data_IF_717846438246
#
_entry.id   IF_717846438246
#
_cell.length_a   1.000
_cell.length_b   1.000
_cell.length_c   1.000
_cell.angle_alpha   90.00
_cell.angle_beta   90.00
_cell.angle_gamma   90.00
#
_symmetry.space_group_name_H-M   'P 1'
#
loop_
_entity.id
_entity.type
_entity.pdbx_description
1 polymer ?
#
# COMPACT_ATOMS: atom_id res chain seq x y z
N UNK A 1 11.18 -9.28 10.25
CA UNK A 1 11.12 -8.15 9.53
C UNK A 1 10.21 -6.94 10.46
N UNK A 2 11.14 -5.84 10.61
CA UNK A 2 11.51 -4.58 11.55
C UNK A 2 9.61 -4.07 11.30
N UNK A 3 9.21 -3.55 11.61
CA UNK A 3 7.73 -2.75 11.20
C UNK A 3 8.41 -1.50 11.36
N UNK A 4 8.42 -0.18 10.06
CA UNK A 4 8.76 0.95 10.20
C UNK A 4 7.31 1.52 10.14
N UNK A 5 7.72 3.06 11.14
CA UNK A 5 6.49 4.34 10.21
C UNK A 5 6.36 4.64 8.90
N UNK A 6 5.35 4.48 8.24
CA UNK A 6 4.93 5.25 6.90
C UNK A 6 5.43 6.43 6.50
N UNK A 7 6.42 7.16 5.73
CA UNK A 7 6.69 8.05 5.65
C UNK A 7 7.23 8.74 4.08
N UNK A 8 7.06 9.58 3.88
CA UNK A 8 7.07 9.47 2.12
C UNK A 8 8.54 9.30 1.64
N UNK A 9 9.48 9.82 2.42
CA UNK A 9 10.85 10.02 2.87
C UNK A 9 11.54 8.10 2.55
N UNK A 10 10.99 7.51 3.58
CA UNK A 10 11.03 5.70 4.02
C UNK A 10 10.61 5.68 2.92
N UNK A 11 9.45 5.54 2.05
CA UNK A 11 9.12 4.74 1.14
C UNK A 11 9.05 5.73 -0.50
N UNK A 12 10.02 6.50 -0.73
CA UNK A 12 10.03 6.85 -2.28
C UNK A 12 10.47 5.76 -2.88
N UNK A 13 11.45 5.21 -2.55
CA UNK A 13 12.16 3.91 -3.55
C UNK A 13 11.00 3.37 -4.15
N UNK A 14 9.73 2.64 -2.89
CA UNK A 14 8.30 2.13 -3.58
C UNK A 14 6.77 2.97 -3.92
N UNK A 15 7.15 4.01 -3.95
CA UNK A 15 5.75 4.97 -4.90
C UNK A 15 5.90 6.60 -4.01
N UNK A 16 4.14 6.19 -4.04
CA UNK A 16 4.18 7.49 -3.00
C UNK A 16 2.93 7.33 -1.61
N UNK A 17 3.06 8.03 -0.88
CA UNK A 17 2.69 8.56 0.29
C UNK A 17 1.40 9.10 -0.09
N UNK A 18 -0.05 9.11 0.25
CA UNK A 18 -1.26 9.91 0.04
C UNK A 18 -1.51 10.09 1.17
N UNK A 19 -1.23 11.03 1.14
CA UNK A 19 -1.48 12.33 2.62
C UNK A 19 -1.67 13.27 2.82
N UNK A 20 -2.60 14.18 3.32
CA UNK A 20 -2.82 15.66 3.52
C UNK A 20 -1.90 16.04 4.69
N UNK A 21 -0.92 17.10 3.87
CA UNK A 21 -0.51 17.71 5.00
C UNK A 21 -0.91 19.36 5.07
N UNK A 22 -0.88 19.68 6.54
CA UNK A 22 -1.55 21.16 6.99
C UNK A 22 -0.73 22.32 6.14
N UNK A 23 -0.92 23.32 5.28
CA UNK A 23 0.18 24.35 5.19
C UNK A 23 0.44 23.55 3.05
N UNK A 24 0.08 22.38 2.87
CA UNK A 24 0.53 21.80 1.71
C UNK A 24 -1.07 22.09 1.06
N UNK A 25 -0.49 22.63 -0.31
CA UNK A 25 -2.02 22.23 -1.24
C UNK A 25 -2.19 24.69 -1.35
N UNK A 26 -3.50 24.40 -2.06
CA UNK A 26 -4.41 25.48 -2.04
C UNK A 26 -5.58 25.48 -2.01
N UNK A 27 -6.49 26.64 -2.24
CA UNK A 27 -7.64 26.90 -2.04
C UNK A 27 -8.07 27.08 -3.30
N UNK A 28 -9.70 26.59 -3.40
CA UNK A 28 -10.61 26.31 -4.84
C UNK A 28 -12.09 26.72 -4.29
N UNK A 29 -12.73 26.85 -4.79
CA UNK A 29 -13.93 27.21 -5.09
C UNK A 29 -14.20 28.47 -3.72
N UNK A 30 -13.70 29.29 -4.08
CA UNK A 30 -13.91 30.56 -3.07
C UNK A 30 -13.57 30.46 -1.32
N UNK A 31 -12.94 29.21 -1.34
CA UNK A 31 -11.88 29.12 -0.44
C UNK A 31 -12.57 28.17 0.43
N UNK A 32 -13.84 27.80 -0.03
CA UNK A 32 -14.68 26.39 0.73
C UNK A 32 -13.71 25.04 0.80
N UNK A 33 -12.69 25.00 -0.10
CA UNK A 33 -12.44 23.46 -0.51
C UNK A 33 -10.84 23.85 -0.47
N UNK A 34 -9.94 23.40 0.30
CA UNK A 34 -8.54 23.00 0.32
C UNK A 34 -8.28 21.98 -0.33
N UNK A 35 -7.24 21.91 -1.79
CA UNK A 35 -6.79 21.17 -2.77
C UNK A 35 -5.28 20.48 -1.81
N UNK A 36 -5.28 19.43 -1.85
CA UNK A 36 -3.86 18.73 -1.73
C UNK A 36 -3.51 17.98 -2.75
N UNK A 37 -2.69 18.90 -3.53
CA UNK A 37 -3.05 18.66 -4.93
C UNK A 37 -2.30 17.96 -5.84
N UNK A 38 -1.79 16.47 -6.49
CA UNK A 38 -0.88 15.46 -7.00
C UNK A 38 0.01 14.65 -6.03
N UNK A 39 -0.55 14.46 -4.99
CA UNK A 39 -0.20 13.30 -4.00
C UNK A 39 0.46 12.38 -4.66
N UNK A 40 -0.16 11.75 -6.21
CA UNK A 40 0.64 10.76 -6.81
C UNK A 40 0.09 10.62 -7.72
N UNK A 41 0.71 10.14 -8.82
CA UNK A 41 0.11 9.84 -10.45
C UNK A 41 -0.18 8.44 -10.58
N UNK A 42 -1.53 8.29 -11.19
CA UNK A 42 -2.08 7.11 -11.73
C UNK A 42 -1.03 6.66 -13.40
N UNK A 43 -0.60 5.51 -13.09
CA UNK A 43 0.18 4.76 -14.22
C UNK A 43 -0.20 3.47 -14.79
N UNK A 44 -0.33 4.18 -16.55
CA UNK A 44 -0.79 2.92 -17.40
C UNK A 44 0.06 2.58 -18.65
N UNK A 45 0.36 1.40 -19.05
CA UNK A 45 1.06 0.94 -19.71
C UNK A 45 0.89 1.62 -21.47
N UNK A 46 -0.38 1.53 -21.94
CA UNK A 46 -0.47 1.97 -22.97
C UNK A 46 -1.61 3.19 -23.01
N UNK A 47 -1.71 3.91 -23.98
CA UNK A 47 -2.49 4.85 -23.82
C UNK A 47 -3.88 4.08 -24.15
N UNK A 48 -4.39 3.47 -24.45
CA UNK A 48 -5.63 2.69 -24.43
C UNK A 48 -6.08 1.89 -23.11
N UNK A 49 -5.21 1.99 -22.43
CA UNK A 49 -5.21 1.48 -20.93
C UNK A 49 -6.59 2.50 -20.46
N UNK A 50 -6.96 2.00 -19.36
CA UNK A 50 -8.11 2.61 -18.08
C UNK A 50 -7.04 2.43 -16.81
N UNK A 51 -7.91 4.20 -16.48
CA UNK A 51 -7.53 3.51 -14.85
C UNK A 51 -8.66 3.62 -14.48
N UNK A 52 -8.73 2.61 -13.34
CA UNK A 52 -10.41 1.96 -13.03
C UNK A 52 -10.10 2.32 -11.48
N UNK A 53 -11.12 2.25 -10.58
CA UNK A 53 -11.55 2.23 -9.71
C UNK A 53 -11.86 1.70 -8.81
N UNK A 54 -12.08 0.86 -7.67
CA UNK A 54 -12.69 -0.10 -6.75
C UNK A 54 -12.47 -0.22 -5.80
N UNK A 55 -13.33 -1.18 -4.83
CA UNK A 55 -13.31 -1.11 -3.47
C UNK A 55 -12.79 -2.60 -3.24
N UNK A 56 -11.50 -2.55 -2.76
CA UNK A 56 -10.92 -3.76 -1.84
C UNK A 56 -12.24 -3.76 -0.59
N UNK A 57 -12.47 -5.14 -0.18
CA UNK A 57 -12.95 -5.32 0.96
C UNK A 57 -11.86 -6.47 2.13
N UNK A 58 -11.47 -6.20 3.02
CA UNK A 58 -10.36 -7.21 2.94
C UNK A 58 -10.75 -7.44 4.95
N UNK A 59 -9.88 -8.91 4.95
CA UNK A 59 -9.89 -9.33 6.80
C UNK A 59 -8.71 -9.45 7.25
N UNK A 60 -8.62 -9.16 8.38
CA UNK A 60 -7.31 -9.45 9.17
C UNK A 60 -6.77 -10.90 8.89
N UNK A 61 -5.71 -11.13 8.93
CA UNK A 61 -4.64 -12.40 8.91
C UNK A 61 -4.81 -12.84 10.15
N UNK A 62 -4.39 -14.42 10.00
CA UNK A 62 -3.60 -15.00 12.23
C UNK A 62 -2.36 -13.81 12.31
N UNK A 63 -1.93 -13.69 13.62
CA UNK A 63 -1.07 -13.14 14.15
C UNK A 63 0.01 -14.22 14.63
N UNK A 64 1.42 -14.28 14.42
CA UNK A 64 2.41 -13.25 13.54
C UNK A 64 1.62 -13.81 11.93
N UNK A 65 2.19 -12.50 11.44
CA UNK A 65 1.67 -12.74 9.71
C UNK A 65 2.96 -13.19 9.18
N UNK A 66 2.91 -14.50 8.83
CA UNK A 66 3.77 -14.87 7.76
C UNK A 66 3.36 -14.24 6.54
N UNK A 67 4.97 -13.92 5.99
CA UNK A 67 4.98 -13.26 4.39
C UNK A 67 5.35 -14.24 3.57
N UNK A 68 4.57 -15.14 2.90
CA UNK A 68 4.77 -16.33 2.30
C UNK A 68 4.53 -15.69 0.79
N UNK A 69 4.41 -14.75 0.73
CA UNK A 69 4.18 -14.15 -1.04
C UNK A 69 4.34 -12.94 -0.93
N UNK A 70 5.11 -12.80 -2.82
CA UNK A 70 5.03 -10.85 -2.88
C UNK A 70 4.40 -11.26 -4.06
N UNK A 71 3.59 -10.03 -4.57
CA UNK A 71 2.87 -9.98 -6.49
C UNK A 71 3.62 -8.30 -6.60
N UNK A 72 3.69 -8.48 -8.05
CA UNK A 72 3.85 -6.95 -8.57
C UNK A 72 2.87 -6.73 -9.82
N UNK A 73 2.59 -5.20 -9.99
CA UNK A 73 2.21 -4.88 -11.21
C UNK A 73 2.85 -4.34 -11.88
N UNK A 74 3.59 -5.80 -13.17
CA UNK A 74 4.48 -4.99 -14.17
C UNK A 74 4.00 -3.27 -15.48
N UNK A 75 2.62 -2.80 -15.23
CA UNK A 75 2.22 -2.68 -16.45
C UNK A 75 1.05 -1.60 -15.81
N UNK A 76 1.41 -1.09 -14.59
CA UNK A 76 0.75 -0.31 -13.77
C UNK A 76 0.90 -0.14 -12.79
N UNK A 77 0.24 1.44 -12.44
CA UNK A 77 0.61 1.70 -10.80
C UNK A 77 -0.48 1.40 -9.73
N UNK A 78 -0.49 0.79 -8.55
CA UNK A 78 -1.92 0.54 -7.92
C UNK A 78 -1.94 1.45 -6.64
N UNK A 79 -2.62 2.54 -6.51
CA UNK A 79 -2.92 3.34 -5.38
C UNK A 79 -3.84 2.40 -4.53
N UNK A 80 -3.44 2.52 -2.89
CA UNK A 80 -4.83 2.17 -2.22
C UNK A 80 -5.21 3.58 -0.86
N UNK A 81 -5.98 4.12 -0.87
CA UNK A 81 -6.88 4.89 0.17
C UNK A 81 -8.03 3.62 0.91
N UNK A 82 -7.25 4.25 2.78
CA UNK A 82 -8.26 3.38 3.81
C UNK A 82 -9.67 4.26 3.64
N UNK A 83 -10.87 3.60 3.44
CA UNK A 83 -12.22 4.47 3.92
C UNK A 83 -12.39 4.48 4.94
N UNK A 84 -11.60 4.29 6.58
CA UNK A 84 -11.58 4.58 7.43
C UNK A 84 -10.62 5.07 8.07
N UNK A 85 -10.36 5.73 9.23
CA UNK A 85 -8.96 5.95 9.26
C UNK A 85 -8.45 5.35 10.89
N UNK A 86 -8.01 3.92 9.87
CA UNK A 86 -7.49 2.71 10.75
C UNK A 86 -6.22 2.21 10.00
N UNK A 87 -5.02 2.50 10.84
CA UNK A 87 -3.65 1.50 10.63
C UNK A 87 -3.62 0.48 9.89
N UNK A 88 -2.95 0.22 8.37
CA UNK A 88 -2.62 -1.15 7.89
C UNK A 88 -1.39 -0.75 7.91
N UNK A 89 -0.93 -2.33 7.43
CA UNK A 89 0.78 -2.48 7.05
C UNK A 89 1.13 -2.75 5.55
N UNK A 90 1.84 -2.11 5.19
CA UNK A 90 2.12 -1.93 3.99
C UNK A 90 3.90 -2.96 3.73
N UNK A 91 3.83 -3.77 3.16
CA UNK A 91 5.05 -4.72 3.04
C UNK A 91 5.43 -4.86 1.36
N UNK A 92 6.51 -4.59 1.04
CA UNK A 92 7.12 -3.76 -0.27
C UNK A 92 8.97 -4.40 -0.31
N UNK A 93 8.79 -4.62 -1.63
CA UNK A 93 10.21 -4.72 -1.72
C UNK A 93 10.65 -3.76 -3.46
N UNK A 94 11.66 -3.21 -3.59
CA UNK A 94 12.04 -2.55 -5.13
C UNK A 94 11.66 -3.49 -6.52
N UNK A 95 11.22 -2.76 -7.31
CA UNK A 95 10.98 -2.82 -8.39
C UNK A 95 12.24 -3.77 -9.17
N UNK A 96 12.11 -5.12 -10.03
CA UNK A 96 13.56 -5.43 -10.63
C UNK A 96 13.21 -7.25 -10.51
N UNK A 97 14.59 -8.04 -10.23
CA UNK A 97 14.27 -8.99 -9.83
C UNK A 97 13.51 -9.60 -8.77
N UNK A 98 13.39 -10.93 -8.67
CA UNK A 98 12.52 -11.71 -7.51
C UNK A 98 13.12 -11.22 -6.38
N UNK A 99 12.21 -10.70 -4.91
CA UNK A 99 13.38 -10.40 -3.88
C UNK A 99 13.02 -11.42 -2.95
N UNK A 100 14.43 -11.26 -2.51
CA UNK A 100 14.61 -12.04 -1.36
C UNK A 100 14.26 -11.49 0.24
N UNK A 101 13.85 -12.67 1.18
CA UNK A 101 13.58 -11.72 2.26
C UNK A 101 14.42 -10.17 2.85
N UNK A 102 15.29 -10.55 2.64
CA UNK A 102 16.67 -9.70 3.11
C UNK A 102 16.11 -8.11 2.21
N UNK A 103 15.54 -8.23 0.94
CA UNK A 103 14.84 -7.08 0.79
C UNK A 103 13.90 -6.26 0.97
N UNK A 104 12.92 -7.34 1.86
CA UNK A 104 11.90 -6.72 2.48
C UNK A 104 11.79 -5.71 3.52
N UNK A 105 11.15 -4.75 2.63
CA UNK A 105 10.58 -3.55 4.25
C UNK A 105 8.99 -3.86 3.82
N UNK A 106 9.09 -3.09 5.27
CA UNK A 106 7.59 -3.12 6.27
C UNK A 106 7.48 -2.27 6.87
N UNK A 107 6.35 -1.41 6.35
CA UNK A 107 5.73 -0.28 7.11
C UNK A 107 4.12 -0.20 8.10
N UNK A 108 3.85 0.68 8.77
CA UNK A 108 2.48 0.97 9.46
C UNK A 108 2.27 2.19 9.07
N UNK A 109 0.97 2.25 8.45
CA UNK A 109 0.36 3.78 8.38
C UNK A 109 -0.42 4.13 9.56
N UNK A 110 -0.43 5.73 9.58
CA UNK A 110 -0.97 6.40 10.82
C UNK A 110 -2.53 6.52 10.62
N UNK A 111 -3.04 5.83 9.67
CA UNK A 111 -4.78 5.89 9.39
C UNK A 111 -5.39 6.33 8.82
N UNK A 112 -4.19 7.40 8.18
CA UNK A 112 -4.97 8.81 7.64
C UNK A 112 -3.62 8.74 6.09
N UNK A 113 -2.79 7.98 6.28
CA UNK A 113 -2.14 7.51 4.85
C UNK A 113 -2.89 6.34 3.94
N UNK A 114 -2.61 6.88 2.63
CA UNK A 114 -2.59 5.81 1.19
C UNK A 114 -1.43 5.96 0.60
N UNK A 115 -1.12 4.41 0.09
CA UNK A 115 0.29 4.37 -0.77
C UNK A 115 -0.26 4.48 -2.33
N UNK A 116 0.38 4.65 -3.24
CA UNK A 116 0.56 4.32 -4.69
C UNK A 116 1.53 3.62 -4.88
N UNK A 117 1.89 2.19 -5.49
CA UNK A 117 2.80 1.39 -5.95
C UNK A 117 3.44 1.56 -6.76
N UNK A 118 4.48 2.00 -7.07
CA UNK A 118 4.98 2.23 -8.75
C UNK A 118 4.94 1.44 -9.17
N UNK A 119 4.83 1.53 -11.00
CA UNK A 119 4.51 -0.20 -11.63
C UNK A 119 6.16 -0.47 -11.57
N UNK A 120 5.77 -2.17 -11.38
CA UNK A 120 6.38 -2.94 -11.07
C UNK A 120 7.18 -3.48 -9.27
N UNK A 121 7.30 -2.48 -8.31
CA UNK A 121 7.10 -2.71 -7.42
C UNK A 121 6.67 -3.75 -6.58
N UNK A 122 7.35 -4.23 -6.08
CA UNK A 122 6.82 -6.10 -5.19
C UNK A 122 6.28 -5.35 -3.91
N UNK A 123 4.70 -6.40 -3.85
CA UNK A 123 4.27 -5.76 -2.56
C UNK A 123 3.27 -7.21 -2.44
N UNK A 124 3.41 -7.50 -0.97
CA UNK A 124 2.57 -8.05 -0.55
C UNK A 124 0.97 -7.96 -0.04
N UNK A 125 -0.22 -8.23 -0.42
CA UNK A 125 -1.32 -8.29 -0.77
C UNK A 125 -1.97 -7.61 0.62
N UNK A 126 -3.03 -6.47 0.26
CA UNK A 126 -3.52 -6.19 1.86
C UNK A 126 -3.48 -6.04 3.16
N UNK A 127 -2.56 -5.76 3.78
CA UNK A 127 -2.79 -6.56 5.43
C UNK A 127 -3.28 -5.51 5.97
N UNK A 128 -4.04 -5.76 6.56
CA UNK A 128 -5.08 -4.46 7.87
C UNK A 128 -5.03 -5.61 9.43
N UNK A 129 -4.74 -4.59 10.54
CA UNK A 129 -4.67 -4.76 11.67
C UNK A 129 -6.33 -5.48 12.10
N UNK A 130 -7.22 -4.38 11.80
CA UNK A 130 -8.33 -4.18 12.09
C UNK A 130 -9.13 -5.99 11.58
N UNK A 131 -10.52 -6.11 11.97
CA UNK A 131 -10.89 -7.36 11.64
C UNK A 131 -11.44 -7.33 10.18
N UNK A 132 -11.74 -6.23 9.74
CA UNK A 132 -12.33 -6.08 8.63
C UNK A 132 -12.15 -4.19 8.23
N UNK A 133 -11.56 -3.96 6.71
CA UNK A 133 -11.11 -2.72 6.81
C UNK A 133 -11.64 -2.65 4.85
N UNK A 134 -11.72 -1.47 4.64
CA UNK A 134 -12.28 -1.31 2.87
C UNK A 134 -11.38 0.02 2.57
N UNK A 135 -10.98 -0.54 1.43
CA UNK A 135 -9.84 0.43 0.81
C UNK A 135 -10.83 0.95 -0.89
N UNK A 136 -10.16 2.56 -1.02
CA UNK A 136 -10.52 2.81 -2.39
C UNK A 136 -9.25 2.50 -3.10
N UNK A 137 -9.22 1.59 -4.31
CA UNK A 137 -8.39 0.91 -5.40
C UNK A 137 -8.36 1.86 -6.49
N UNK A 138 -6.84 2.41 -6.98
CA UNK A 138 -7.27 2.80 -8.25
C UNK A 138 -6.20 1.85 -8.67
N UNK A 139 -6.20 1.08 -10.12
CA UNK A 139 -5.07 0.77 -10.98
C UNK A 139 -5.43 0.73 -12.29
N UNK A 140 -4.91 0.20 -12.73
CA UNK A 140 -4.88 -0.14 -14.36
C UNK A 140 -5.46 -1.39 -14.82
N UNK A 141 -6.80 -0.66 -15.80
CA UNK A 141 -7.23 -2.15 -16.93
C UNK A 141 -6.74 -2.12 -18.08
N UNK A 142 -6.33 -3.16 -18.62
CA UNK A 142 -6.34 -3.22 -20.07
C UNK A 142 -5.57 -4.38 -20.79
N UNK A 143 -5.37 -4.89 -21.75
CA UNK A 143 -4.45 -5.94 -21.98
C UNK A 143 -3.28 -6.11 -21.57
N UNK A 144 -2.67 -7.20 -21.29
CA UNK A 144 -1.60 -7.97 -21.08
C UNK A 144 -1.35 -8.76 -19.58
N UNK A 145 -0.22 -9.39 -19.31
CA UNK A 145 0.15 -9.64 -18.01
C UNK A 145 0.63 -8.65 -17.41
N UNK A 146 -0.79 -8.14 -16.12
CA UNK A 146 -0.25 -7.29 -15.41
C UNK A 146 -0.22 -8.15 -13.69
N UNK A 147 0.50 -9.28 -13.61
CA UNK A 147 0.33 -9.92 -12.34
C UNK A 147 1.25 -10.89 -12.16
N UNK A 148 2.77 -10.65 -11.88
CA UNK A 148 3.69 -11.59 -11.31
C UNK A 148 3.69 -11.57 -9.53
N UNK A 149 3.76 -13.32 -9.49
CA UNK A 149 3.89 -13.50 -8.23
C UNK A 149 5.38 -14.16 -7.94
N UNK A 150 5.35 -14.41 -6.47
CA UNK A 150 6.52 -15.45 -6.12
C UNK A 150 6.12 -15.41 -4.93
N UNK A 151 6.44 -17.21 -4.55
CA UNK A 151 6.04 -17.87 -3.53
C UNK A 151 7.35 -17.87 -2.49
N UNK A 152 7.28 -17.98 -1.25
CA UNK A 152 8.72 -17.75 -0.33
C UNK A 152 8.64 -19.68 -0.11
N UNK A 153 9.59 -20.33 0.07
CA UNK A 153 9.22 -21.16 0.77
C UNK A 153 9.65 -21.38 1.86
N UNK A 154 9.50 -22.34 3.00
CA UNK A 154 9.37 -22.15 4.28
C UNK A 154 10.64 -21.55 4.57
N UNK A 155 11.73 -22.12 4.65
CA UNK A 155 13.42 -21.27 4.99
C UNK A 155 12.88 -20.18 4.82
N UNK A 156 12.50 -19.41 3.50
CA UNK A 156 12.41 -18.18 2.97
C UNK A 156 11.03 -17.03 3.84
N UNK A 157 10.63 -18.07 4.37
CA UNK A 157 9.26 -16.61 5.01
C UNK A 157 9.60 -15.42 6.21
N UNK A 158 9.18 -14.28 6.04
CA UNK A 158 9.59 -13.48 7.02
C UNK A 158 8.35 -13.53 7.82
N UNK A 159 8.45 -13.18 8.85
CA UNK A 159 7.03 -13.02 9.76
C UNK A 159 7.06 -11.50 10.45
N UNK A 160 5.95 -10.93 10.50
CA UNK A 160 5.77 -9.71 11.20
C UNK A 160 4.92 -10.27 12.57
N UNK A 161 5.66 -10.09 13.71
CA UNK A 161 4.70 -9.52 15.12
C UNK A 161 4.35 -8.07 15.25
N UNK A 162 2.79 -8.33 15.12
CA UNK A 162 1.91 -6.88 15.40
C UNK A 162 1.08 -6.92 16.22
N UNK A 163 1.45 -7.55 17.13
CA UNK A 163 0.67 -8.09 19.05
C UNK A 163 0.45 -6.56 19.22
N UNK A 164 1.45 -5.92 19.78
CA UNK A 164 1.28 -4.08 20.07
C UNK A 164 0.84 -3.62 19.10
N UNK A 165 0.63 -3.59 17.56
CA UNK A 165 0.15 -2.59 16.84
C UNK A 165 -1.40 -3.12 17.17
N UNK A 166 -1.47 -4.75 17.14
CA UNK A 166 -3.21 -4.96 17.45
C UNK A 166 -3.97 -4.96 18.79
N UNK A 167 -2.98 -4.63 20.10
CA UNK A 167 -3.41 -4.37 20.91
C UNK A 167 -3.60 -2.85 21.59
N UNK A 168 -2.69 -1.70 20.68
CA UNK A 168 -2.99 -0.28 20.45
C UNK A 168 -4.39 -0.08 19.87
N UNK A 169 -4.46 -0.56 18.94
CA UNK A 169 -6.01 0.02 18.43
C UNK A 169 -7.00 -0.71 19.16
N UNK A 170 -6.77 -1.68 19.90
CA UNK A 170 -7.96 -2.19 20.79
C UNK A 170 -8.23 -1.43 21.70
N UNK A 171 -6.97 -0.64 22.26
CA UNK A 171 -7.85 0.54 23.17
C UNK A 171 -7.94 1.97 22.53
N UNK A 172 -8.06 1.86 21.61
CA UNK A 172 -8.42 3.38 20.70
C UNK A 172 -9.99 2.86 20.56
N UNK A 173 -10.45 1.92 20.39
CA UNK A 173 -12.00 1.46 20.18
C UNK A 173 -12.63 1.07 21.17
#
# INVERSE_FOLDING_TARGET
>A
IIIEALTAEAFADFGDVIEAHEGDGFGINQGYTWRHHKLATVKTDQPKDDAIISIFSSKSRPAPIAITMMERHPLGSQAFMPLTATPFLVVVAKAGPEPKLADIRAFVSNGKQGVNYSTGVWHHPLLILAPEQNFLVVDRAGEGNNLNEVMFNEDQCGQLDVTDLINDLSRLS
#
